data_IF_535076898911
#
_entry.id   IF_535076898911
#
_cell.length_a   1.000
_cell.length_b   1.000
_cell.length_c   1.000
_cell.angle_alpha   90.00
_cell.angle_beta   90.00
_cell.angle_gamma   90.00
#
_symmetry.space_group_name_H-M   'P 1'
#
loop_
_entity.id
_entity.type
_entity.pdbx_description
1 polymer ?
#
# COMPACT_ATOMS: atom_id res chain seq x y z
N UNK A 1 14.20 27.06 3.04
CA UNK A 1 14.23 25.41 2.52
C UNK A 1 13.61 24.59 1.21
N UNK A 2 12.56 25.73 0.71
CA UNK A 2 11.75 25.40 -0.06
C UNK A 2 12.08 25.04 -1.50
N UNK A 3 13.51 26.01 -1.87
CA UNK A 3 14.22 25.16 -3.05
C UNK A 3 14.75 24.04 -2.85
N UNK A 4 15.60 23.49 -1.75
CA UNK A 4 15.70 22.23 -1.72
C UNK A 4 15.11 21.75 -2.08
N UNK A 5 13.67 21.23 -1.14
CA UNK A 5 12.18 20.16 -1.37
C UNK A 5 11.62 20.20 -2.70
N UNK A 6 12.11 21.66 -3.29
CA UNK A 6 12.11 21.51 -4.83
C UNK A 6 12.47 20.90 -5.72
N UNK A 7 13.98 20.58 -5.51
CA UNK A 7 15.15 20.00 -6.20
C UNK A 7 15.00 18.88 -5.82
N UNK A 8 14.66 18.14 -5.22
CA UNK A 8 14.88 16.88 -4.21
C UNK A 8 13.07 16.39 -5.27
N UNK A 9 12.25 17.09 -5.42
CA UNK A 9 10.65 17.02 -6.20
C UNK A 9 11.48 16.65 -7.30
N UNK A 10 12.10 18.10 -8.14
CA UNK A 10 12.68 17.53 -10.05
C UNK A 10 13.49 16.42 -10.06
N UNK A 11 14.42 16.07 -9.02
CA UNK A 11 15.36 15.47 -9.36
C UNK A 11 14.94 13.70 -9.19
N UNK A 12 13.38 13.69 -8.25
CA UNK A 12 12.83 12.58 -8.02
C UNK A 12 12.08 12.28 -9.21
N UNK A 13 11.34 13.28 -9.82
CA UNK A 13 10.61 13.20 -10.76
C UNK A 13 11.28 12.66 -11.88
N UNK A 14 12.66 13.79 -13.21
CA UNK A 14 13.44 13.46 -13.52
C UNK A 14 13.53 11.55 -13.66
N UNK A 15 14.03 11.24 -12.32
CA UNK A 15 14.29 9.83 -11.80
C UNK A 15 13.27 9.04 -12.46
N UNK A 16 12.38 9.23 -12.63
CA UNK A 16 11.23 8.93 -12.95
C UNK A 16 10.88 8.44 -14.46
N UNK A 17 11.27 9.64 -14.89
CA UNK A 17 11.16 10.07 -16.48
C UNK A 17 12.57 9.34 -17.04
N UNK A 18 13.13 8.80 -16.47
CA UNK A 18 14.41 8.19 -17.21
C UNK A 18 13.96 6.74 -17.18
N UNK A 19 13.37 6.54 -15.94
CA UNK A 19 12.88 4.83 -16.19
C UNK A 19 11.58 4.80 -16.89
N UNK A 20 10.92 5.58 -17.60
CA UNK A 20 10.02 5.77 -18.43
C UNK A 20 10.25 6.21 -20.07
N UNK A 21 11.18 6.49 -20.02
CA UNK A 21 12.11 6.22 -21.27
C UNK A 21 12.68 4.89 -21.61
N UNK A 22 13.27 4.56 -20.65
CA UNK A 22 13.63 3.13 -20.71
C UNK A 22 12.50 1.76 -20.64
N UNK A 23 11.60 2.51 -21.14
CA UNK A 23 10.03 1.78 -21.25
C UNK A 23 9.49 0.59 -19.73
N UNK A 24 10.29 1.37 -19.20
CA UNK A 24 9.81 0.36 -17.44
C UNK A 24 10.54 -0.61 -16.88
N UNK A 25 11.72 -0.78 -18.05
CA UNK A 25 12.57 -1.64 -17.93
C UNK A 25 12.78 -2.31 -16.30
N UNK A 26 12.56 -3.73 -15.90
CA UNK A 26 12.36 -4.39 -14.18
C UNK A 26 13.71 -4.08 -13.61
N UNK A 27 15.08 -3.73 -14.50
CA UNK A 27 16.33 -3.92 -14.43
C UNK A 27 16.85 -2.70 -13.91
N UNK A 28 16.03 -1.91 -14.60
CA UNK A 28 16.11 -0.50 -14.34
C UNK A 28 15.23 0.19 -12.89
N UNK A 29 14.28 -0.38 -12.83
CA UNK A 29 13.30 0.04 -11.40
C UNK A 29 14.24 -0.36 -10.26
N UNK A 30 14.47 -1.68 -10.79
CA UNK A 30 15.29 -2.51 -9.35
C UNK A 30 16.61 -1.56 -8.81
N UNK A 31 17.48 -1.33 -9.73
CA UNK A 31 18.45 -0.29 -9.41
C UNK A 31 17.99 0.60 -8.88
N UNK A 32 17.06 1.69 -9.02
CA UNK A 32 16.48 2.90 -8.66
C UNK A 32 16.52 2.39 -7.10
N UNK A 33 15.60 1.58 -6.90
CA UNK A 33 14.75 1.38 -5.64
C UNK A 33 15.80 0.55 -4.71
N UNK A 34 16.58 -0.16 -5.08
CA UNK A 34 18.08 -0.45 -4.50
C UNK A 34 18.96 0.56 -3.76
N UNK A 35 18.94 1.88 -4.87
CA UNK A 35 19.40 3.16 -4.30
C UNK A 35 18.82 3.71 -3.04
N UNK A 36 17.48 3.73 -3.30
CA UNK A 36 16.67 4.28 -2.27
C UNK A 36 16.73 3.66 -0.84
N UNK A 37 16.79 2.40 -1.00
CA UNK A 37 16.72 1.49 0.25
C UNK A 37 18.07 1.36 0.81
N UNK A 38 19.19 1.78 -0.14
CA UNK A 38 20.13 2.00 0.64
C UNK A 38 20.65 3.09 1.30
N UNK A 39 20.13 4.67 0.34
CA UNK A 39 20.02 5.91 0.62
C UNK A 39 18.95 6.24 1.75
N UNK A 40 17.83 6.71 1.19
CA UNK A 40 17.16 7.75 1.79
C UNK A 40 16.25 7.08 2.44
N UNK A 41 15.76 6.17 2.22
CA UNK A 41 14.76 5.11 2.64
C UNK A 41 15.22 3.64 3.24
N UNK A 42 16.44 3.45 3.78
CA UNK A 42 16.99 3.04 5.05
C UNK A 42 17.12 3.56 6.29
N UNK A 43 16.29 2.15 7.31
CA UNK A 43 16.24 2.26 8.52
C UNK A 43 17.17 3.14 9.38
N UNK A 44 18.20 3.08 9.10
CA UNK A 44 19.80 3.05 9.85
C UNK A 44 20.23 4.17 8.78
N UNK A 45 19.08 5.10 7.73
CA UNK A 45 20.13 6.12 7.42
C UNK A 45 20.04 7.01 8.18
N UNK A 46 21.34 8.14 7.70
CA UNK A 46 21.83 9.25 8.68
C UNK A 46 21.34 10.45 8.00
N UNK A 47 20.18 10.22 6.86
CA UNK A 47 19.41 11.40 6.27
C UNK A 47 18.49 12.29 7.16
N UNK A 48 18.66 13.78 7.52
CA UNK A 48 17.60 14.16 8.69
C UNK A 48 16.11 13.43 8.39
N UNK A 49 15.59 13.44 9.47
CA UNK A 49 14.02 12.97 9.18
C UNK A 49 12.81 14.08 8.55
N UNK A 50 13.76 15.25 8.28
CA UNK A 50 12.69 16.64 7.74
C UNK A 50 12.64 16.30 5.94
N UNK A 51 14.35 15.16 5.66
CA UNK A 51 14.17 14.91 3.97
C UNK A 51 13.98 13.87 4.11
N UNK A 52 13.83 12.60 4.53
CA UNK A 52 13.38 11.51 4.64
C UNK A 52 11.79 11.73 4.68
N UNK A 53 10.95 12.97 5.12
CA UNK A 53 9.62 12.40 5.18
C UNK A 53 8.86 13.60 4.40
N UNK A 54 9.53 14.18 3.98
CA UNK A 54 9.44 15.26 2.36
C UNK A 54 9.64 14.06 1.12
N UNK A 55 10.42 13.35 1.11
CA UNK A 55 11.14 12.40 0.07
C UNK A 55 10.09 11.69 -0.09
N UNK A 56 9.50 10.79 1.15
CA UNK A 56 8.01 10.26 0.88
C UNK A 56 6.87 10.77 0.92
N UNK A 57 6.58 11.79 1.74
CA UNK A 57 5.06 12.50 1.27
C UNK A 57 5.19 12.87 -0.16
N UNK A 58 5.98 12.72 -1.07
CA UNK A 58 6.06 13.29 -2.37
C UNK A 58 6.27 12.28 -3.41
N UNK A 59 6.52 11.05 -3.01
CA UNK A 59 7.05 9.96 -3.90
C UNK A 59 6.11 9.72 -4.78
N UNK A 60 4.52 9.16 -4.12
CA UNK A 60 3.57 8.07 -5.12
C UNK A 60 2.92 9.38 -5.66
N UNK A 61 3.53 11.12 -5.56
CA UNK A 61 2.64 12.05 -6.30
C UNK A 61 3.43 12.43 -7.80
N UNK A 62 4.88 12.01 -7.88
CA UNK A 62 5.81 12.10 -8.80
C UNK A 62 5.43 11.20 -9.24
N UNK A 63 5.41 9.91 -9.05
CA UNK A 63 5.33 8.88 -9.70
C UNK A 63 4.36 8.84 -10.43
N UNK A 64 2.89 9.20 -9.88
CA UNK A 64 1.49 9.24 -10.42
C UNK A 64 1.83 10.07 -11.89
N UNK A 65 2.89 11.46 -12.21
CA UNK A 65 2.56 12.12 -12.86
C UNK A 65 3.69 11.75 -13.88
N UNK A 66 4.15 10.69 -13.90
CA UNK A 66 4.84 10.26 -15.06
C UNK A 66 4.37 9.19 -15.27
N UNK A 67 4.20 7.88 -14.23
CA UNK A 67 3.80 6.40 -14.82
C UNK A 67 2.34 6.71 -14.45
N UNK A 68 1.78 7.18 -13.92
CA UNK A 68 0.46 6.87 -13.57
C UNK A 68 -0.78 6.67 -14.47
N UNK A 69 -0.25 5.92 -15.96
CA UNK A 69 -1.49 5.76 -17.12
C UNK A 69 -0.91 4.35 -18.18
N UNK A 70 0.41 4.63 -17.51
CA UNK A 70 1.71 3.10 -18.07
C UNK A 70 1.61 2.14 -17.35
N UNK A 71 2.56 2.12 -16.22
CA UNK A 71 2.44 1.32 -15.29
C UNK A 71 1.63 0.31 -14.74
N UNK A 72 2.10 -1.05 -15.02
CA UNK A 72 1.41 -1.75 -14.46
C UNK A 72 1.25 -2.34 -13.32
N UNK A 73 0.15 -3.56 -13.12
CA UNK A 73 -0.18 -3.68 -11.48
C UNK A 73 0.88 -4.14 -10.94
N UNK A 74 1.62 -4.51 -11.37
CA UNK A 74 2.60 -5.87 -10.55
C UNK A 74 4.14 -4.54 -10.93
N UNK A 75 4.18 -3.61 -11.39
CA UNK A 75 5.30 -2.44 -11.36
C UNK A 75 4.98 -1.76 -10.59
N UNK A 76 3.61 -1.03 -10.45
CA UNK A 76 3.14 -0.42 -9.49
C UNK A 76 3.19 -0.93 -7.98
N UNK A 77 3.02 -2.03 -7.92
CA UNK A 77 3.44 -3.14 -6.26
C UNK A 77 5.03 -2.88 -6.06
N UNK A 78 5.79 -3.12 -6.84
CA UNK A 78 7.12 -2.92 -6.69
C UNK A 78 7.91 -1.44 -6.37
N UNK A 79 6.96 -0.46 -6.71
CA UNK A 79 7.43 0.80 -6.25
C UNK A 79 6.89 1.04 -4.66
N UNK A 80 5.87 0.80 -4.33
CA UNK A 80 5.16 0.63 -3.12
C UNK A 80 5.31 -0.06 -2.11
N UNK A 81 5.73 -1.83 -2.14
CA UNK A 81 6.78 -2.53 -1.19
C UNK A 81 7.49 -2.40 -0.58
N UNK A 82 8.78 -1.42 -1.02
CA UNK A 82 9.28 -0.51 0.15
C UNK A 82 9.19 -0.38 1.24
N UNK A 83 7.69 0.77 0.99
CA UNK A 83 7.25 1.78 2.42
C UNK A 83 6.43 0.38 3.18
N UNK A 84 5.59 -0.80 2.61
CA UNK A 84 5.18 -1.28 3.38
C UNK A 84 6.09 -2.36 4.06
N UNK A 85 6.90 -2.48 3.28
CA UNK A 85 7.65 -3.24 4.27
C UNK A 85 8.68 -2.31 5.64
N UNK A 86 8.98 -0.84 4.87
CA UNK A 86 9.23 -0.30 6.20
C UNK A 86 8.58 0.33 7.24
N UNK A 87 7.24 0.61 7.16
CA UNK A 87 6.00 0.35 7.79
C UNK A 87 6.08 -0.86 9.04
N UNK A 88 6.27 -1.88 8.41
CA UNK A 88 5.80 -2.97 9.23
C UNK A 88 6.61 -3.72 10.41
N UNK A 89 8.47 -2.63 9.56
CA UNK A 89 9.43 -3.11 10.78
C UNK A 89 9.66 -2.14 11.51
N UNK A 90 9.54 -0.77 11.11
CA UNK A 90 9.67 0.50 12.00
C UNK A 90 9.32 0.32 13.43
N UNK A 91 9.64 1.13 14.25
CA UNK A 91 8.98 1.49 15.55
C UNK A 91 8.83 3.20 15.82
N UNK A 92 9.12 3.77 14.73
CA UNK A 92 8.93 5.25 15.02
C UNK A 92 7.14 5.40 14.42
N UNK A 93 6.44 5.65 15.09
CA UNK A 93 5.17 6.07 14.84
C UNK A 93 5.11 7.33 13.85
N UNK A 94 5.74 7.94 13.70
CA UNK A 94 5.87 9.45 12.80
C UNK A 94 6.29 9.02 11.02
N UNK A 95 7.23 7.81 11.52
CA UNK A 95 7.73 7.59 10.01
C UNK A 95 6.10 6.83 9.21
N UNK A 96 5.86 5.66 10.54
CA UNK A 96 4.82 5.23 10.26
C UNK A 96 3.25 5.59 9.18
N UNK A 97 2.76 6.88 9.97
CA UNK A 97 1.95 7.85 9.80
C UNK A 97 2.45 8.86 8.87
N UNK A 98 3.90 8.80 8.49
CA UNK A 98 4.23 9.64 7.01
C UNK A 98 3.74 8.73 5.89
N UNK A 99 4.11 7.23 6.57
CA UNK A 99 3.62 6.32 5.28
C UNK A 99 2.78 6.13 4.32
N UNK A 100 1.78 6.09 6.01
CA UNK A 100 -0.18 5.93 5.69
C UNK A 100 -0.53 7.17 4.86
N UNK A 101 0.40 8.21 5.23
CA UNK A 101 -0.37 9.65 4.39
C UNK A 101 0.04 9.62 3.20
N UNK A 102 1.47 9.70 2.87
CA UNK A 102 1.96 9.66 1.95
C UNK A 102 1.98 9.03 0.90
N UNK A 103 1.89 8.00 1.25
CA UNK A 103 1.40 6.34 0.15
C UNK A 103 0.29 5.48 0.27
N UNK A 104 -0.40 5.67 1.35
CA UNK A 104 -1.38 4.42 1.13
C UNK A 104 -2.97 5.41 1.01
N UNK A 105 -2.59 6.42 1.81
CA UNK A 105 -3.90 7.90 1.52
C UNK A 105 -3.77 8.27 -0.09
N UNK A 106 -2.83 8.69 -0.50
CA UNK A 106 -2.56 8.80 -1.50
C UNK A 106 -3.04 7.74 -2.70
N UNK A 107 -3.02 6.23 -2.48
CA UNK A 107 -3.35 5.46 -3.54
C UNK A 107 -4.72 5.68 -3.47
N UNK A 108 -5.59 5.17 -2.34
CA UNK A 108 -7.37 5.37 -1.95
C UNK A 108 -7.89 7.16 -2.43
N UNK A 109 -7.02 7.72 -2.09
CA UNK A 109 -7.51 9.23 -2.84
C UNK A 109 -7.57 9.14 -4.40
N UNK A 110 -6.54 8.46 -5.10
CA UNK A 110 -6.24 8.25 -6.66
C UNK A 110 -7.44 7.08 -6.97
N UNK A 111 -7.94 6.10 -6.25
CA UNK A 111 -8.90 4.93 -6.87
C UNK A 111 -9.90 5.57 -7.22
N UNK A 112 -10.29 4.94 -8.62
CA UNK A 112 -11.50 4.96 -8.85
C UNK A 112 -12.69 4.71 -8.28
N UNK A 113 -12.27 3.89 -7.62
CA UNK A 113 -13.47 2.81 -6.40
C UNK A 113 -13.05 3.66 -5.33
N UNK A 114 -14.69 4.48 -4.82
CA UNK A 114 -14.86 5.43 -3.69
C UNK A 114 -14.84 4.14 -2.47
N UNK A 115 -14.77 4.58 -1.24
CA UNK A 115 -14.64 3.68 -0.13
C UNK A 115 -16.08 2.75 -0.61
N UNK A 116 -17.31 3.52 -0.38
CA UNK A 116 -18.40 2.64 -0.52
C UNK A 116 -18.95 1.83 -1.43
N UNK A 117 -18.49 2.05 -2.48
CA UNK A 117 -18.37 0.75 -3.76
C UNK A 117 -17.61 -0.68 -3.81
N UNK A 118 -16.71 -0.88 -2.72
CA UNK A 118 -15.57 -2.25 -2.52
C UNK A 118 -16.38 -3.15 -1.85
N UNK A 119 -17.62 -2.27 -1.18
CA UNK A 119 -18.30 -3.62 -0.29
C UNK A 119 -19.23 -4.51 -0.88
N UNK A 120 -19.85 -4.23 -1.58
CA UNK A 120 -20.76 -4.86 -2.78
C UNK A 120 -20.20 -6.01 -3.43
N UNK A 121 -18.76 -6.00 -4.12
CA UNK A 121 -18.63 -6.67 -4.99
C UNK A 121 -17.93 -8.02 -4.85
N UNK A 122 -18.22 -8.28 -2.66
CA UNK A 122 -18.16 -9.71 -2.19
C UNK A 122 -19.60 -10.45 -2.14
N UNK A 123 -20.42 -10.18 -2.48
CA UNK A 123 -21.91 -10.75 -2.63
C UNK A 123 -22.32 -11.28 -3.79
N UNK A 124 -22.10 -11.13 -5.31
CA UNK A 124 -22.32 -10.92 -6.46
C UNK A 124 -21.50 -12.73 -6.98
N UNK A 125 -20.98 -13.83 -6.10
CA UNK A 125 -20.52 -15.00 -7.06
C UNK A 125 -21.34 -15.66 -5.78
N UNK A 126 -22.63 -16.31 -5.78
CA UNK A 126 -22.88 -17.67 -5.41
C UNK A 126 -24.25 -17.25 -6.08
N UNK A 127 -23.92 -17.81 -7.32
CA UNK A 127 -25.58 -18.01 -8.28
C UNK A 127 -25.35 -19.29 -8.35
N UNK A 128 -26.81 -19.58 -7.50
CA UNK A 128 -27.94 -20.64 -8.12
C UNK A 128 -27.56 -21.87 -8.32
N UNK A 129 -27.09 -22.93 -7.43
CA UNK A 129 -27.67 -24.59 -7.76
C UNK A 129 -29.34 -24.81 -6.83
N UNK A 130 -30.31 -24.57 -7.55
CA UNK A 130 -31.54 -25.06 -6.69
C UNK A 130 -31.72 -26.62 -7.25
N UNK A 131 -31.73 -27.83 -6.83
CA UNK A 131 -33.06 -28.46 -6.08
C UNK A 131 -32.59 -29.26 -5.21
N UNK A 132 -33.40 -29.95 -4.05
CA UNK A 132 -34.69 -29.96 -3.53
C UNK A 132 -34.54 -30.40 -2.19
N UNK A 133 -35.94 -30.13 -2.07
CA UNK A 133 -36.55 -30.45 -0.86
C UNK A 133 -36.39 -31.86 -0.43
N UNK A 134 -36.34 -32.71 0.70
CA UNK A 134 -37.38 -33.59 0.96
C UNK A 134 -36.87 -33.79 2.85
N UNK A 135 -37.68 -33.83 3.52
CA UNK A 135 -38.50 -34.08 4.85
C UNK A 135 -36.81 -34.41 6.14
N UNK A 136 -37.43 -33.75 7.33
CA UNK A 136 -37.31 -34.24 8.47
C UNK A 136 -37.50 -35.57 9.07
N UNK A 137 -37.05 -36.07 10.05
CA UNK A 137 -36.76 -35.55 11.77
C UNK A 137 -35.85 -36.15 12.41
N UNK A 138 -35.82 -35.21 13.63
CA UNK A 138 -35.28 -35.62 14.98
C UNK A 138 -33.64 -36.94 15.26
N UNK A 139 -33.22 -35.63 16.00
CA UNK A 139 -32.50 -36.65 16.81
C UNK A 139 -32.11 -35.60 18.13
N UNK A 140 -32.35 -35.15 19.29
CA UNK A 140 -32.36 -34.96 20.70
C UNK A 140 -30.56 -35.17 20.57
N UNK A 141 -29.72 -34.02 20.69
CA UNK A 141 -28.79 -34.33 22.02
C UNK A 141 -27.50 -32.94 22.36
N UNK A 142 -28.27 -32.68 23.41
CA UNK A 142 -28.03 -31.70 24.09
C UNK A 142 -26.39 -31.57 24.41
N UNK A 143 -25.97 -30.61 24.39
CA UNK A 143 -24.36 -30.37 25.20
C UNK A 143 -24.47 -29.19 25.72
N UNK A 144 -23.93 -28.61 26.73
CA UNK A 144 -24.03 -27.23 27.37
C UNK A 144 -22.86 -26.48 27.02
N UNK A 145 -22.97 -25.45 26.68
CA UNK A 145 -21.87 -23.88 27.25
C UNK A 145 -21.31 -23.93 28.68
N UNK A 146 -20.14 -23.66 28.99
CA UNK A 146 -19.67 -23.44 30.95
C UNK A 146 -19.99 -21.98 30.53
N UNK A 147 -20.06 -21.64 31.43
CA UNK A 147 -20.44 -20.06 31.53
C UNK A 147 -19.49 -19.24 32.45
N UNK A 148 -19.40 -17.93 32.12
CA UNK A 148 -18.92 -16.82 32.29
C UNK A 148 -18.58 -16.97 34.01
N UNK A 149 -17.27 -16.68 34.49
CA UNK A 149 -16.48 -15.94 35.66
C UNK A 149 -17.48 -15.29 36.75
N UNK A 150 -17.60 -15.58 37.67
CA UNK A 150 -17.28 -14.49 39.45
C UNK A 150 -16.71 -14.89 40.22
N UNK A 151 -15.93 -13.91 40.86
CA UNK A 151 -15.36 -13.95 41.81
C UNK A 151 -15.78 -13.62 43.28
N UNK A 152 -15.63 -14.01 44.41
CA UNK A 152 -14.72 -12.76 45.05
C UNK A 152 -13.09 -13.64 45.09
#
# INVERSE_FOLDING_TARGET
>A
LDKFYMLIRLVLRQSFEVLKRDGWEESRIKLFLDVLMKEILHPESQSPNGVKFHFIGIYLHELSKVGGRELLADQNLKFIDPFCKIAARTKDQTLVQTIARGVLEVIVDQSPFGPEETLEEQKTQVGETAFSEEEKPENEAAWRKPVSKKQP
#
